data_IF_801459896016
#
_entry.id   IF_801459896016
#
_cell.length_a   1.000
_cell.length_b   1.000
_cell.length_c   1.000
_cell.angle_alpha   90.00
_cell.angle_beta   90.00
_cell.angle_gamma   90.00
#
_symmetry.space_group_name_H-M   'P 1'
#
loop_
_entity.id
_entity.type
_entity.pdbx_description
1 polymer ?
#
# COMPACT_ATOMS: atom_id res chain seq x y z
N UNK A 1 17.89 10.75 -8.47
CA UNK A 1 18.94 10.88 -9.15
C UNK A 1 19.34 9.18 -10.06
N UNK A 2 20.25 8.43 -9.10
CA UNK A 2 20.51 7.70 -9.52
C UNK A 2 19.25 6.09 -9.89
N UNK A 3 18.00 6.78 -9.56
CA UNK A 3 17.01 5.94 -10.35
C UNK A 3 16.30 6.87 -11.22
N UNK A 4 16.45 7.71 -11.15
CA UNK A 4 15.26 8.60 -12.43
C UNK A 4 15.04 7.93 -14.14
N UNK A 5 16.19 6.61 -14.19
CA UNK A 5 15.88 5.66 -15.27
C UNK A 5 15.20 4.55 -15.12
N UNK A 6 14.94 4.33 -13.59
CA UNK A 6 14.07 3.37 -13.39
C UNK A 6 12.47 3.10 -14.35
N UNK A 7 12.43 2.23 -14.52
CA UNK A 7 10.87 1.56 -15.12
C UNK A 7 10.74 0.36 -14.40
N UNK A 8 9.19 0.17 -14.23
CA UNK A 8 8.81 -1.13 -13.79
C UNK A 8 7.36 -1.29 -14.60
N UNK A 9 6.97 -2.03 -14.44
CA UNK A 9 5.67 -2.79 -14.77
C UNK A 9 4.74 -3.25 -13.64
N UNK A 10 5.51 -3.40 -12.54
CA UNK A 10 4.59 -3.29 -11.12
C UNK A 10 5.45 -3.30 -10.22
N UNK A 11 5.16 -2.76 -9.41
CA UNK A 11 5.87 -2.21 -8.10
C UNK A 11 5.38 -3.18 -6.62
N UNK A 12 5.71 -4.01 -5.95
CA UNK A 12 5.09 -4.83 -4.89
C UNK A 12 5.93 -4.22 -3.43
N UNK A 13 4.84 -3.92 -2.92
CA UNK A 13 5.57 -2.74 -1.74
C UNK A 13 4.77 -2.80 -0.74
N UNK A 14 5.31 -2.79 0.55
CA UNK A 14 4.34 -2.35 2.18
C UNK A 14 4.64 -1.11 2.62
N UNK A 15 3.75 -0.57 3.33
CA UNK A 15 3.69 0.53 4.26
C UNK A 15 3.74 0.37 5.66
N UNK A 16 4.35 1.46 5.87
CA UNK A 16 4.08 1.39 7.84
C UNK A 16 3.04 1.47 8.39
N UNK A 17 2.05 2.86 7.68
CA UNK A 17 0.69 2.85 8.20
C UNK A 17 0.05 3.60 7.07
N UNK A 18 -1.31 3.36 6.91
CA UNK A 18 -2.47 3.51 6.27
C UNK A 18 -3.40 4.51 6.57
N UNK A 19 -3.61 5.34 6.50
CA UNK A 19 -4.53 6.56 7.57
C UNK A 19 -5.69 6.59 6.82
N UNK A 20 -7.17 7.04 7.83
CA UNK A 20 -8.22 6.85 6.90
C UNK A 20 -8.59 7.33 5.88
N UNK A 21 -7.77 8.42 5.19
CA UNK A 21 -7.83 9.47 4.02
C UNK A 21 -6.92 8.72 3.28
N UNK A 22 -6.45 7.73 3.30
CA UNK A 22 -5.78 7.07 2.64
C UNK A 22 -4.07 7.26 2.66
N UNK A 23 -3.54 8.35 3.34
CA UNK A 23 -2.07 8.46 2.84
C UNK A 23 -1.52 7.33 3.52
N UNK A 24 -0.44 7.10 2.55
CA UNK A 24 0.60 5.95 3.03
C UNK A 24 1.65 6.35 3.23
N UNK A 25 2.06 6.32 4.91
CA UNK A 25 2.93 6.32 5.53
C UNK A 25 3.65 5.74 5.95
N UNK A 26 5.59 6.22 6.43
CA UNK A 26 6.65 5.15 6.71
C UNK A 26 7.25 5.78 7.78
N UNK A 27 8.09 5.00 8.62
CA UNK A 27 8.65 5.41 9.65
C UNK A 27 10.01 5.99 8.91
N UNK A 28 10.94 5.62 7.94
CA UNK A 28 12.12 5.78 7.80
C UNK A 28 12.07 6.95 6.49
N UNK A 29 12.65 7.81 6.50
CA UNK A 29 12.96 8.66 6.15
C UNK A 29 13.42 8.53 4.61
N UNK A 30 14.41 8.09 4.67
CA UNK A 30 15.55 7.24 3.60
C UNK A 30 14.44 6.43 2.44
N UNK A 31 14.06 5.47 3.09
CA UNK A 31 12.64 4.20 2.67
C UNK A 31 11.93 5.26 2.28
N UNK A 32 11.42 5.86 2.92
CA UNK A 32 10.14 6.62 2.45
C UNK A 32 10.38 7.16 1.22
N UNK A 33 11.93 7.81 0.51
CA UNK A 33 12.28 8.48 -0.40
C UNK A 33 12.06 7.88 -1.42
N UNK A 34 12.72 6.46 -0.98
CA UNK A 34 13.02 5.69 -2.15
C UNK A 34 11.83 5.21 -2.72
N UNK A 35 10.79 4.45 -1.84
CA UNK A 35 9.75 4.16 -2.50
C UNK A 35 8.86 5.02 -3.37
N UNK A 36 8.92 6.17 -2.49
CA UNK A 36 8.24 7.29 -3.48
C UNK A 36 8.30 7.08 -5.08
N UNK A 37 9.98 7.52 -5.16
CA UNK A 37 10.79 7.33 -6.14
C UNK A 37 10.31 6.14 -7.29
N UNK A 38 9.92 4.85 -6.68
CA UNK A 38 10.04 3.85 -7.12
C UNK A 38 8.45 3.81 -7.70
N UNK A 39 7.53 3.94 -7.05
CA UNK A 39 6.00 4.55 -7.23
C UNK A 39 5.60 5.14 -8.79
N UNK A 40 6.48 6.74 -8.18
CA UNK A 40 6.41 7.21 -9.55
C UNK A 40 6.82 6.84 -10.50
N UNK A 41 7.65 5.71 -11.09
CA UNK A 41 8.04 5.13 -12.10
C UNK A 41 7.69 3.94 -12.39
N UNK A 42 6.89 3.00 -11.80
CA UNK A 42 6.14 2.53 -11.85
C UNK A 42 4.60 2.44 -12.88
N UNK A 43 3.83 1.27 -13.44
CA UNK A 43 3.43 1.30 -13.90
C UNK A 43 1.93 1.04 -13.14
N UNK A 44 1.96 -0.12 -12.16
CA UNK A 44 0.87 -0.49 -11.36
C UNK A 44 1.57 -0.91 -9.95
N UNK A 45 1.02 -0.45 -8.79
CA UNK A 45 1.07 -0.60 -7.59
C UNK A 45 0.65 -1.14 -6.96
N UNK A 46 1.00 -2.71 -6.18
CA UNK A 46 0.80 -3.47 -5.87
C UNK A 46 1.05 -3.66 -4.05
N UNK A 47 0.12 -3.52 -3.30
CA UNK A 47 0.10 -2.51 -2.49
C UNK A 47 -0.07 -4.03 -1.07
N UNK A 48 0.26 -4.42 -0.27
CA UNK A 48 0.49 -5.41 0.85
C UNK A 48 0.38 -4.45 1.90
N UNK A 49 -0.38 -4.61 2.97
CA UNK A 49 -1.06 -4.08 4.42
C UNK A 49 -1.59 -5.58 4.97
N UNK A 50 -1.19 -5.77 6.15
CA UNK A 50 -2.21 -6.51 6.79
C UNK A 50 -3.09 -5.29 8.08
N UNK A 51 -4.42 -6.03 8.64
CA UNK A 51 -4.57 -4.95 9.61
C UNK A 51 -3.85 -3.73 10.74
N UNK A 52 -2.83 -3.95 10.59
CA UNK A 52 -1.83 -3.19 12.11
C UNK A 52 -2.00 -2.31 11.03
N UNK A 53 -1.86 -2.13 9.66
CA UNK A 53 -1.46 -0.87 9.41
C UNK A 53 -2.62 0.30 9.47
N UNK A 54 -3.57 -0.46 9.93
CA UNK A 54 -4.85 1.16 9.58
C UNK A 54 -4.89 1.30 10.74
N UNK A 55 -4.13 0.98 12.09
CA UNK A 55 -4.08 1.79 13.31
C UNK A 55 -2.64 2.34 13.50
N UNK A 56 -1.89 2.10 12.86
CA UNK A 56 -0.45 2.60 12.71
C UNK A 56 -0.40 3.84 12.96
N UNK A 57 0.47 4.37 13.11
CA UNK A 57 1.02 5.95 12.71
C UNK A 57 2.48 5.68 12.12
N UNK A 58 2.92 6.75 11.41
CA UNK A 58 4.21 6.90 11.16
C UNK A 58 4.52 8.24 10.38
N UNK A 59 5.61 8.56 10.68
CA UNK A 59 5.76 10.66 10.11
C UNK A 59 5.94 10.34 8.93
N UNK A 60 6.35 9.93 8.27
CA UNK A 60 6.54 10.20 6.37
C UNK A 60 5.35 9.82 5.38
N UNK A 61 4.80 10.91 4.58
CA UNK A 61 4.01 10.63 3.38
C UNK A 61 4.55 9.87 2.28
N UNK A 62 4.14 8.93 1.92
CA UNK A 62 4.88 8.46 0.50
C UNK A 62 3.88 8.32 -0.47
N UNK A 63 2.14 8.98 -0.25
CA UNK A 63 1.44 8.82 -1.22
C UNK A 63 0.08 8.75 -0.63
N UNK A 64 -0.96 8.12 -1.56
CA UNK A 64 -2.07 7.71 -0.88
C UNK A 64 -2.07 6.28 -1.55
N UNK A 65 -3.59 5.51 -1.11
CA UNK A 65 -4.20 4.27 -1.65
C UNK A 65 -4.37 4.43 -2.82
N UNK A 66 -4.86 5.48 -3.28
CA UNK A 66 -5.87 5.98 -4.31
C UNK A 66 -4.94 5.44 -5.86
N UNK A 67 -3.54 5.81 -5.31
CA UNK A 67 -2.59 5.20 -6.49
C UNK A 67 -2.38 3.82 -6.81
N UNK A 68 -2.94 2.83 -5.90
CA UNK A 68 -2.87 1.39 -6.01
C UNK A 68 -3.17 0.82 -7.33
N UNK A 69 -2.78 -0.39 -7.91
CA UNK A 69 -3.58 -0.82 -8.91
C UNK A 69 -4.74 -1.33 -7.64
N UNK A 70 -4.00 -1.88 -6.78
CA UNK A 70 -4.40 -3.26 -6.07
C UNK A 70 -3.76 -3.32 -4.50
N UNK A 71 -4.67 -3.73 -3.37
CA UNK A 71 -4.54 -3.50 -1.81
C UNK A 71 -4.89 -5.09 -1.64
N UNK A 72 -3.82 -5.61 -0.75
CA UNK A 72 -3.93 -7.33 -0.47
C UNK A 72 -3.66 -7.13 0.86
N UNK A 73 -4.84 -7.45 1.31
CA UNK A 73 -5.14 -7.41 2.95
C UNK A 73 -5.71 -8.62 3.72
N UNK A 74 -5.28 -8.39 4.96
CA UNK A 74 -5.71 -9.66 5.46
C UNK A 74 -7.11 -9.52 6.50
N UNK A 75 -7.61 -8.38 6.30
CA UNK A 75 -8.86 -7.69 6.79
C UNK A 75 -9.23 -6.42 6.31
N UNK A 76 -10.40 -5.92 5.68
CA UNK A 76 -10.46 -5.25 5.53
C UNK A 76 -10.18 -3.68 6.57
N UNK A 77 -10.08 -2.62 5.73
CA UNK A 77 -10.25 -1.23 6.50
C UNK A 77 -11.41 -0.69 6.70
N UNK A 78 -11.26 -0.06 7.41
CA UNK A 78 -13.08 0.80 7.68
C UNK A 78 -13.65 1.20 6.84
N UNK A 79 -15.01 1.72 7.05
CA UNK A 79 -15.75 2.27 5.90
C UNK A 79 -15.28 3.10 5.27
N UNK A 80 -14.92 4.20 5.67
CA UNK A 80 -14.19 5.52 4.78
C UNK A 80 -12.72 5.30 3.78
N UNK A 81 -12.22 4.09 4.45
CA UNK A 81 -11.13 3.76 3.61
C UNK A 81 -11.88 3.05 2.81
N UNK A 82 -12.60 1.88 3.00
CA UNK A 82 -13.19 1.56 1.68
C UNK A 82 -14.07 2.40 1.20
N UNK A 83 -14.34 2.98 0.76
CA UNK A 83 -15.63 3.96 -0.06
C UNK A 83 -13.87 4.99 -0.93
N UNK A 84 -13.14 5.17 0.09
CA UNK A 84 -12.29 5.68 -0.62
C UNK A 84 -11.85 4.48 -1.88
N UNK A 85 -11.17 3.51 -1.81
CA UNK A 85 -10.84 2.72 -2.34
C UNK A 85 -11.45 2.04 -3.70
N UNK A 86 -12.37 1.87 -3.75
CA UNK A 86 -14.06 2.34 -4.45
C UNK A 86 -14.10 2.77 -5.34
N UNK A 87 -13.74 3.97 -4.60
CA UNK A 87 -13.76 5.12 -5.72
C UNK A 87 -12.59 5.56 -6.56
N UNK A 88 -11.73 5.12 -6.03
CA UNK A 88 -10.51 4.84 -7.04
C UNK A 88 -10.18 4.26 -8.14
N UNK A 89 -10.96 3.00 -7.57
CA UNK A 89 -11.00 1.81 -8.33
C UNK A 89 -9.96 0.60 -8.42
N UNK A 90 -9.58 1.11 -6.93
CA UNK A 90 -8.64 0.08 -6.10
C UNK A 90 -9.23 -1.31 -6.04
N UNK A 91 -8.43 -2.00 -6.84
CA UNK A 91 -8.58 -4.00 -6.39
C UNK A 91 -8.43 -4.04 -4.97
N UNK A 92 -9.32 -4.29 -4.31
CA UNK A 92 -8.96 -4.97 -2.93
C UNK A 92 -9.28 -6.51 -2.88
N UNK A 93 -8.38 -7.17 -2.38
CA UNK A 93 -8.02 -8.50 -2.78
C UNK A 93 -7.86 -9.40 -0.83
N UNK A 94 -8.93 -9.49 -0.31
CA UNK A 94 -8.66 -10.18 1.25
C UNK A 94 -7.93 -10.99 0.85
N UNK A 95 -6.92 -11.40 1.65
CA UNK A 95 -6.14 -12.76 1.86
C UNK A 95 -6.44 -13.69 2.98
N UNK A 96 -6.84 -14.87 2.85
CA UNK A 96 -7.21 -15.80 4.33
C UNK A 96 -5.87 -15.04 5.21
N UNK A 97 -6.22 -15.98 6.18
CA UNK A 97 -4.66 -15.88 7.49
C UNK A 97 -4.58 -17.33 6.97
N UNK A 98 -3.16 -17.13 7.80
CA UNK A 98 -2.39 -18.39 7.46
C UNK A 98 -2.72 -19.64 8.11
N UNK A 99 -4.35 -19.84 8.82
CA UNK A 99 -4.36 -21.57 9.32
C UNK A 99 -5.22 -21.93 8.03
N UNK A 100 -5.84 -21.09 6.86
CA UNK A 100 -5.84 -22.16 5.81
C UNK A 100 -4.87 -22.69 4.84
N UNK A 101 -3.51 -22.24 4.77
CA UNK A 101 -2.57 -22.87 3.92
C UNK A 101 -2.11 -24.11 4.84
N UNK A 102 -2.53 -24.18 5.88
CA UNK A 102 -2.36 -25.35 6.57
C UNK A 102 -3.22 -26.26 6.33
N UNK A 103 -4.18 -25.83 6.00
CA UNK A 103 -5.32 -27.46 5.34
C UNK A 103 -4.91 -27.81 4.36
N UNK A 104 -4.40 -27.24 3.33
CA UNK A 104 -3.93 -28.29 2.75
C UNK A 104 -3.11 -28.33 2.86
#
# INVERSE_FOLDING_TARGET
>A
AFVSGFRADYLVTSVGAIEHDGAMMEFDVNEASVVKTMMAHSRHILLAADHTKYSASAAVEIGNVAQATALFTDELPGSALQNLLISSKVEVVEVSSGEEQQAG
#
